data_IF_222785803523
#
_entry.id   IF_222785803523
#
_cell.length_a   1.000
_cell.length_b   1.000
_cell.length_c   1.000
_cell.angle_alpha   90.00
_cell.angle_beta   90.00
_cell.angle_gamma   90.00
#
_symmetry.space_group_name_H-M   'P 1'
#
loop_
_entity.id
_entity.type
_entity.pdbx_description
1 polymer ?
#
# COMPACT_ATOMS: atom_id res chain seq x y z
N UNK A 1 8.31 -2.26 -4.76
CA UNK A 1 8.37 -0.87 -4.40
C UNK A 1 8.06 -0.48 -2.94
N UNK A 2 7.85 0.28 -2.16
CA UNK A 2 7.55 0.99 -1.22
C UNK A 2 6.47 2.00 -1.20
N UNK A 3 5.48 2.23 0.02
CA UNK A 3 4.42 3.07 -0.24
C UNK A 3 5.26 4.09 1.02
N UNK A 4 4.94 4.95 0.95
CA UNK A 4 5.36 6.22 2.05
C UNK A 4 5.06 7.68 2.41
N UNK A 5 5.14 8.63 2.79
CA UNK A 5 4.83 9.78 3.48
C UNK A 5 3.39 9.32 3.65
N UNK A 6 2.67 8.32 3.98
CA UNK A 6 1.39 8.58 4.84
C UNK A 6 1.30 9.85 5.81
N UNK A 7 -0.25 9.62 5.87
CA UNK A 7 -1.37 9.48 5.21
C UNK A 7 -2.02 10.48 4.08
N UNK A 8 -1.89 9.54 2.29
CA UNK A 8 -2.71 10.45 1.54
C UNK A 8 -3.65 11.69 1.90
N UNK A 9 -3.42 12.94 1.41
CA UNK A 9 -4.50 13.58 1.93
C UNK A 9 -5.80 13.25 0.36
N UNK A 10 -7.10 13.30 0.79
CA UNK A 10 -8.08 13.39 -0.17
C UNK A 10 -8.70 11.79 -0.04
N UNK A 11 -9.70 12.10 -0.89
CA UNK A 11 -10.52 11.36 -1.74
C UNK A 11 -10.64 10.60 -2.65
N UNK A 12 -10.37 9.20 -3.31
CA UNK A 12 -9.69 8.06 -4.06
C UNK A 12 -8.03 8.76 -4.27
N UNK A 13 -7.39 9.02 -3.65
CA UNK A 13 -5.78 9.14 -3.86
C UNK A 13 -5.03 8.55 -5.33
N UNK A 14 -4.46 9.42 -5.67
CA UNK A 14 -3.64 8.41 -7.05
C UNK A 14 -2.33 8.49 -6.50
N UNK A 15 -1.40 7.39 -5.89
CA UNK A 15 -0.24 7.29 -5.45
C UNK A 15 0.77 7.44 -6.58
N UNK A 16 1.28 8.73 -6.46
CA UNK A 16 2.64 8.62 -7.40
C UNK A 16 3.38 9.80 -6.75
N UNK A 17 4.80 9.61 -7.34
CA UNK A 17 5.77 10.16 -6.89
C UNK A 17 6.11 10.15 -5.34
N UNK A 18 5.43 11.47 -4.70
CA UNK A 18 5.92 11.33 -3.06
C UNK A 18 5.53 10.22 -2.47
N UNK A 19 4.57 9.79 -3.07
CA UNK A 19 4.08 8.22 -1.73
C UNK A 19 4.51 7.29 -2.25
N UNK A 20 5.52 7.05 -3.54
CA UNK A 20 5.15 6.22 -4.12
C UNK A 20 7.12 5.58 -4.32
N UNK A 21 7.75 4.81 -4.28
CA UNK A 21 9.24 4.45 -4.83
C UNK A 21 9.01 2.92 -5.16
N UNK A 22 9.25 3.36 -6.53
CA UNK A 22 9.23 1.54 -7.78
C UNK A 22 7.90 1.42 -8.50
N UNK A 23 7.29 2.92 -9.18
CA UNK A 23 5.94 2.85 -9.91
C UNK A 23 6.27 1.76 -11.13
N UNK A 24 7.00 0.85 -11.09
CA UNK A 24 7.30 -0.20 -11.79
C UNK A 24 6.56 -1.42 -10.60
N UNK A 25 6.46 -1.17 -9.66
CA UNK A 25 5.61 -2.31 -8.76
C UNK A 25 4.37 -1.93 -8.55
N UNK A 26 3.84 -0.90 -8.33
CA UNK A 26 2.41 -0.45 -8.02
C UNK A 26 1.57 0.52 -9.26
N UNK A 27 0.33 -0.29 -9.34
CA UNK A 27 -0.63 0.06 -10.49
C UNK A 27 -0.42 1.74 -10.69
N UNK A 28 -0.80 2.49 -9.03
CA UNK A 28 -0.66 3.67 -9.31
C UNK A 28 -1.61 4.47 -10.28
N UNK A 29 -2.66 3.91 -10.51
CA UNK A 29 -3.89 4.23 -10.61
C UNK A 29 -4.93 4.75 -9.65
N UNK A 30 -6.40 5.91 -9.95
CA UNK A 30 -7.04 5.71 -9.06
C UNK A 30 -7.41 4.67 -8.42
N UNK A 31 -7.56 4.60 -6.68
CA UNK A 31 -8.47 3.06 -5.62
C UNK A 31 -7.52 2.66 -5.81
N UNK A 32 -5.97 2.71 -6.45
CA UNK A 32 -4.92 1.52 -6.70
C UNK A 32 -4.51 1.24 -5.27
N UNK A 33 -5.02 2.16 -3.93
CA UNK A 33 -4.32 1.79 -3.17
C UNK A 33 -5.68 2.63 -1.79
N UNK A 34 -5.91 1.29 -1.09
CA UNK A 34 -7.26 1.88 -0.24
C UNK A 34 -6.65 1.25 1.47
N UNK A 35 -7.85 2.11 2.33
CA UNK A 35 -7.58 2.01 4.12
C UNK A 35 -7.06 3.11 4.89
N UNK A 36 -6.24 2.48 6.03
CA UNK A 36 -5.99 3.67 6.78
C UNK A 36 -5.06 4.42 6.78
N UNK A 37 -4.91 4.32 5.45
CA UNK A 37 -3.31 5.17 4.79
C UNK A 37 -3.78 6.77 4.05
N UNK A 38 -5.17 6.55 3.40
CA UNK A 38 -6.07 7.75 3.00
C UNK A 38 -6.66 8.67 4.17
N UNK A 39 -6.69 9.68 3.87
CA UNK A 39 -7.78 10.45 4.88
C UNK A 39 -9.19 11.18 4.18
N UNK A 40 -9.43 10.45 2.88
CA UNK A 40 -10.71 10.76 1.73
C UNK A 40 -12.08 10.26 2.25
N UNK A 41 -12.09 8.44 2.86
CA UNK A 41 -13.54 7.98 2.52
C UNK A 41 -13.79 8.35 4.54
N UNK A 42 -14.97 8.08 4.37
CA UNK A 42 -15.77 7.99 5.47
C UNK A 42 -15.15 7.20 6.81
N UNK A 43 -14.30 6.23 6.41
CA UNK A 43 -13.89 5.08 6.91
C UNK A 43 -11.89 5.35 7.65
N UNK A 44 -12.01 6.77 6.76
CA UNK A 44 -10.37 6.89 6.19
C UNK A 44 -9.59 7.88 7.76
N UNK A 45 -8.99 8.08 8.65
CA UNK A 45 -8.44 9.49 9.20
C UNK A 45 -7.36 9.36 8.67
N UNK A 46 -6.72 8.42 8.87
CA UNK A 46 -4.99 8.62 8.29
C UNK A 46 -3.84 8.02 9.35
N UNK A 47 -5.01 7.58 10.10
CA UNK A 47 -4.72 6.63 11.28
C UNK A 47 -4.57 5.47 11.56
N UNK A 48 -3.91 4.69 12.15
CA UNK A 48 -3.80 3.19 12.17
C UNK A 48 -4.90 2.60 13.58
N UNK A 49 -5.84 1.83 13.40
CA UNK A 49 -6.20 1.34 14.47
C UNK A 49 -6.48 -0.44 14.52
N UNK A 50 -6.33 -0.73 15.72
CA UNK A 50 -6.78 -2.64 15.54
C UNK A 50 -7.35 -2.94 14.55
N UNK A 51 -7.26 -4.25 13.84
CA UNK A 51 -8.16 -4.47 12.70
C UNK A 51 -9.01 -4.22 11.59
N UNK A 52 -7.78 -2.85 11.21
CA UNK A 52 -7.83 -1.82 10.01
C UNK A 52 -6.92 -2.67 9.05
N UNK A 53 -6.87 -2.51 8.04
CA UNK A 53 -6.18 -3.36 6.37
C UNK A 53 -5.91 -1.82 5.50
N UNK A 54 -4.69 -2.36 5.11
CA UNK A 54 -4.57 -1.85 3.75
C UNK A 54 -4.58 -2.72 2.42
N UNK A 55 -4.97 -2.01 1.49
CA UNK A 55 -5.12 -2.45 0.05
C UNK A 55 -3.99 -1.88 -0.88
N UNK A 56 -3.83 -2.85 -1.57
CA UNK A 56 -3.02 -2.01 -2.90
C UNK A 56 -2.91 -3.05 -4.03
N UNK A 57 -2.78 -2.50 -5.66
CA UNK A 57 -2.78 -3.26 -6.38
C UNK A 57 -1.34 -3.17 -7.15
N UNK A 58 -0.85 -4.12 -7.67
CA UNK A 58 -0.03 -4.56 -8.49
C UNK A 58 -0.22 -4.67 -9.72
N UNK A 59 0.24 -4.32 -10.94
CA UNK A 59 0.09 -4.09 -12.05
C UNK A 59 0.71 -5.15 -13.15
N UNK A 60 -0.30 -5.78 -13.74
CA UNK A 60 -0.01 -6.86 -14.74
C UNK A 60 0.71 -6.69 -15.75
N UNK A 61 2.20 -5.50 -16.09
CA UNK A 61 2.65 -5.58 -16.73
C UNK A 61 4.00 -5.35 -16.81
N UNK A 62 4.69 -4.74 -15.81
CA UNK A 62 5.67 -4.35 -15.12
C UNK A 62 6.45 -5.73 -14.35
N UNK A 63 5.81 -6.11 -13.49
CA UNK A 63 5.08 -7.59 -12.53
C UNK A 63 4.83 -8.63 -12.66
N UNK A 64 4.47 -9.24 -13.04
CA UNK A 64 4.00 -10.36 -13.42
C UNK A 64 4.03 -11.67 -12.50
N UNK A 65 2.85 -11.72 -11.92
CA UNK A 65 2.69 -12.52 -10.94
C UNK A 65 1.92 -14.04 -11.21
N UNK A 66 2.50 -14.98 -11.39
CA UNK A 66 2.24 -16.21 -11.59
C UNK A 66 1.61 -17.28 -10.20
N UNK A 67 0.42 -17.61 -10.52
CA UNK A 67 -0.08 -18.72 -9.40
C UNK A 67 1.00 -19.27 -8.80
N UNK A 68 1.15 -19.54 -7.35
CA UNK A 68 2.10 -19.67 -6.38
C UNK A 68 2.79 -18.38 -6.28
N UNK A 69 3.33 -17.90 -6.38
CA UNK A 69 4.22 -16.46 -6.41
C UNK A 69 4.01 -16.19 -5.20
N UNK A 70 4.85 -15.20 -4.38
CA UNK A 70 5.28 -14.94 -2.87
C UNK A 70 5.41 -13.55 -3.16
N UNK A 71 4.23 -13.20 -2.26
CA UNK A 71 4.72 -11.37 -2.70
C UNK A 71 4.74 -10.97 -0.92
N UNK A 72 6.11 -10.34 -0.30
CA UNK A 72 6.15 -10.44 0.91
C UNK A 72 5.81 -8.85 1.34
N UNK A 73 5.30 -8.77 2.20
CA UNK A 73 4.56 -7.21 2.61
C UNK A 73 5.55 -7.28 4.07
N UNK A 74 5.60 -5.83 4.17
CA UNK A 74 6.30 -5.43 5.41
C UNK A 74 5.41 -4.14 5.75
N UNK A 75 5.67 -3.72 7.14
CA UNK A 75 4.92 -2.29 7.39
C UNK A 75 6.01 -1.91 8.42
N UNK A 76 6.67 -0.82 7.95
CA UNK A 76 7.53 0.04 8.97
C UNK A 76 6.99 1.21 9.61
N UNK A 77 6.74 1.27 11.13
CA UNK A 77 6.58 2.41 11.61
C UNK A 77 7.82 3.47 11.55
N UNK A 78 8.28 4.11 10.76
CA UNK A 78 8.86 4.58 10.40
C UNK A 78 9.97 5.87 11.29
N UNK A 79 9.28 6.43 12.52
CA UNK A 79 9.33 7.15 13.77
C UNK A 79 10.90 6.39 14.19
N UNK A 80 10.58 4.95 14.68
CA UNK A 80 11.11 4.15 15.09
C UNK A 80 11.77 2.57 14.32
N UNK A 81 11.82 3.21 12.90
CA UNK A 81 12.17 1.71 11.89
C UNK A 81 11.91 0.24 12.48
N UNK A 82 10.76 0.48 13.32
CA UNK A 82 10.42 -1.02 13.79
C UNK A 82 8.99 -1.46 12.56
N UNK A 83 9.75 -2.97 12.81
CA UNK A 83 8.45 -3.36 11.85
C UNK A 83 7.52 -3.64 12.17
N UNK A 84 6.06 -3.40 12.12
CA UNK A 84 4.87 -3.78 13.20
C UNK A 84 4.04 -5.11 12.23
N UNK A 85 4.15 -5.19 11.36
CA UNK A 85 3.96 -6.09 10.52
C UNK A 85 5.10 -6.83 8.95
N UNK A 86 4.99 -8.08 9.49
CA UNK A 86 6.10 -9.34 8.39
C UNK A 86 4.57 -9.92 7.96
N UNK A 87 4.51 -10.10 6.61
CA UNK A 87 3.20 -11.12 5.49
C UNK A 87 3.73 -11.54 4.30
N UNK A 88 3.54 -12.40 4.09
CA UNK A 88 3.66 -13.17 2.40
C UNK A 88 2.38 -14.15 2.26
N UNK A 89 1.46 -13.31 1.01
CA UNK A 89 0.90 -13.32 0.37
C UNK A 89 1.37 -14.43 -1.07
N UNK A 90 0.14 -14.93 -0.94
CA UNK A 90 0.76 -16.24 -2.24
C UNK A 90 -0.40 -15.44 -3.02
N UNK A 91 0.06 -14.89 -4.55
CA UNK A 91 -0.61 -14.72 -6.01
C UNK A 91 -2.10 -16.39 -6.69
N UNK A 92 -2.69 -15.88 -6.55
CA UNK A 92 -3.83 -17.00 -6.37
C UNK A 92 -3.92 -17.17 -8.15
#
# INVERSE_FOLDING_TARGET
GTLHNFPIEGDDPNPTSEYVSGDDVFDNSHNSIEGSIGTGDVDDDGMWSTGEYVMFRIPSTEVYLNSGDAVYVKIIHTPTNTVIIEETLTAS
#
